data_IF_123547972693
#
_entry.id   IF_123547972693
#
_cell.length_a   1.000
_cell.length_b   1.000
_cell.length_c   1.000
_cell.angle_alpha   90.00
_cell.angle_beta   90.00
_cell.angle_gamma   90.00
#
_symmetry.space_group_name_H-M   'P 1'
#
loop_
_entity.id
_entity.type
_entity.pdbx_description
1 polymer ?
#
# COMPACT_ATOMS: atom_id res chain seq x y z
N UNK A 1 12.35 -2.36 -3.79
CA UNK A 1 13.16 -1.60 -4.52
C UNK A 1 12.73 -0.81 -5.24
N UNK A 2 12.97 -0.04 -5.76
CA UNK A 2 12.47 0.89 -7.22
C UNK A 2 13.42 0.32 -7.99
N UNK A 3 12.09 0.38 -9.58
CA UNK A 3 13.29 -0.28 -10.82
C UNK A 3 12.50 0.45 -11.90
N UNK A 4 13.04 0.74 -12.82
CA UNK A 4 12.73 1.72 -13.77
C UNK A 4 11.38 0.56 -14.74
N UNK A 5 10.34 1.53 -14.78
CA UNK A 5 8.67 0.82 -15.47
C UNK A 5 8.55 1.33 -16.44
N UNK A 6 9.77 0.59 -17.49
CA UNK A 6 9.45 0.96 -19.26
C UNK A 6 8.43 -0.27 -19.78
N UNK A 7 7.20 0.78 -20.08
CA UNK A 7 6.12 0.94 -21.34
C UNK A 7 6.16 -0.55 -22.07
N UNK A 8 7.41 -0.27 -22.61
CA UNK A 8 7.75 -1.31 -23.96
C UNK A 8 8.15 -2.95 -23.43
N UNK A 9 8.22 -3.14 -22.08
CA UNK A 9 8.34 -4.69 -21.64
C UNK A 9 6.71 -5.06 -20.85
N UNK A 10 6.00 -3.98 -20.41
CA UNK A 10 4.56 -4.30 -19.71
C UNK A 10 3.84 -4.83 -20.90
N UNK A 11 3.25 -5.88 -19.99
CA UNK A 11 1.99 -6.81 -20.43
C UNK A 11 0.94 -6.57 -19.74
N UNK A 12 -0.39 -6.14 -20.38
CA UNK A 12 -1.63 -5.99 -19.83
C UNK A 12 -1.77 -7.39 -19.28
N UNK A 13 -2.65 -7.40 -18.21
CA UNK A 13 -3.18 -8.24 -17.75
C UNK A 13 -4.42 -8.25 -16.53
N UNK A 14 -5.16 -9.57 -16.88
CA UNK A 14 -6.39 -9.18 -16.12
C UNK A 14 -6.53 -9.95 -14.76
N UNK A 15 -6.97 -9.63 -13.68
CA UNK A 15 -6.94 -10.61 -12.65
C UNK A 15 -8.58 -11.34 -12.43
N UNK A 16 -8.66 -11.86 -11.95
CA UNK A 16 -9.88 -13.06 -11.56
C UNK A 16 -10.64 -11.34 -10.34
N UNK A 17 -9.75 -11.33 -9.85
CA UNK A 17 -10.26 -10.42 -8.19
C UNK A 17 -9.78 -8.99 -8.53
N UNK A 18 -10.85 -7.96 -8.21
CA UNK A 18 -10.22 -6.55 -8.73
C UNK A 18 -9.41 -5.95 -7.58
N UNK A 19 -8.47 -5.71 -7.64
CA UNK A 19 -7.39 -4.87 -6.30
C UNK A 19 -8.92 -3.59 -5.58
N UNK A 20 -8.73 -4.11 -4.91
CA UNK A 20 -9.73 -3.53 -3.66
C UNK A 20 -9.21 -3.06 -2.61
N UNK A 21 -9.37 -1.61 -2.15
CA UNK A 21 -8.28 -1.05 -0.88
C UNK A 21 -9.62 -0.64 0.27
N UNK A 22 -10.03 -1.53 1.33
CA UNK A 22 -11.04 -1.08 2.03
C UNK A 22 -10.34 -0.80 3.25
N UNK A 23 -10.43 1.25 3.50
CA UNK A 23 -9.70 1.69 4.32
C UNK A 23 -10.99 2.75 4.52
N UNK A 24 -10.69 3.14 6.02
CA UNK A 24 -11.94 4.45 6.55
C UNK A 24 -10.71 5.42 6.84
N UNK A 25 -10.94 6.53 7.64
CA UNK A 25 -10.39 6.90 8.37
C UNK A 25 -10.18 6.72 9.98
N UNK A 26 -8.59 6.59 9.87
CA UNK A 26 -7.98 6.72 11.24
C UNK A 26 -7.73 7.04 12.11
N UNK A 27 -8.68 7.84 13.14
CA UNK A 27 -8.52 8.87 14.19
C UNK A 27 -7.37 8.51 14.79
N UNK A 28 -6.85 7.48 15.17
CA UNK A 28 -5.32 6.98 16.25
C UNK A 28 -4.36 7.10 15.44
N UNK A 29 -4.26 7.82 14.66
CA UNK A 29 -3.01 7.20 13.74
C UNK A 29 -1.73 7.81 14.25
N UNK A 30 -0.82 7.44 14.27
CA UNK A 30 0.84 8.11 15.14
C UNK A 30 1.53 8.15 13.97
N UNK A 31 1.97 9.17 14.37
CA UNK A 31 2.76 10.26 12.88
C UNK A 31 3.91 10.52 13.65
N UNK A 32 5.51 9.65 13.51
CA UNK A 32 6.92 9.68 14.17
C UNK A 32 7.97 10.23 12.79
N UNK A 33 8.92 10.75 13.36
CA UNK A 33 10.17 11.08 12.52
C UNK A 33 11.23 9.94 13.03
N UNK A 34 11.35 9.24 12.12
CA UNK A 34 12.58 8.12 12.81
C UNK A 34 13.72 8.22 11.95
N UNK A 35 14.21 9.54 11.77
CA UNK A 35 15.44 10.13 11.56
C UNK A 35 15.63 9.56 10.11
N UNK A 36 15.22 9.02 9.06
CA UNK A 36 14.80 9.33 7.78
C UNK A 36 14.03 9.78 6.56
N UNK A 37 12.85 9.26 7.32
CA UNK A 37 11.45 9.58 7.24
C UNK A 37 10.27 9.66 7.94
N UNK A 38 9.35 9.91 8.00
CA UNK A 38 8.12 10.42 8.53
C UNK A 38 7.17 8.77 8.35
N UNK A 39 6.61 8.49 9.34
CA UNK A 39 6.07 6.99 9.78
C UNK A 39 4.76 7.39 10.20
N UNK A 40 3.91 6.97 9.48
CA UNK A 40 1.77 7.36 9.83
C UNK A 40 1.70 5.86 9.91
N UNK A 41 1.38 5.12 11.34
CA UNK A 41 0.83 4.34 11.68
C UNK A 41 -0.06 3.93 11.73
N UNK A 42 -0.93 3.14 11.28
CA UNK A 42 -2.43 2.47 11.00
C UNK A 42 -2.76 1.92 12.36
N UNK A 43 -3.80 1.69 13.51
CA UNK A 43 -4.28 1.07 14.29
C UNK A 43 -5.48 0.01 14.00
N UNK A 44 -6.32 1.37 13.13
CA UNK A 44 -7.28 0.42 12.53
C UNK A 44 -7.24 -1.09 11.70
N UNK A 45 -8.11 -1.56 11.42
CA UNK A 45 -8.50 -2.68 10.70
C UNK A 45 -8.60 -2.47 9.37
N UNK A 46 -7.82 -2.06 8.71
CA UNK A 46 -7.67 -1.54 7.40
C UNK A 46 -6.99 -2.12 6.08
N UNK A 47 -7.75 -3.02 4.83
CA UNK A 47 -7.07 -3.78 4.47
C UNK A 47 -6.99 -3.75 2.93
N UNK A 48 -5.95 -4.30 2.28
CA UNK A 48 -5.92 -4.40 0.54
C UNK A 48 -6.15 -5.89 0.43
N UNK A 49 -6.73 -6.06 -0.98
CA UNK A 49 -7.18 -7.45 -1.45
C UNK A 49 -7.20 -7.67 -2.63
N UNK A 50 -7.55 -8.75 -3.46
CA UNK A 50 -7.47 -8.56 -5.04
C UNK A 50 -6.33 -8.09 -5.90
N UNK A 51 -6.33 -8.15 -7.14
CA UNK A 51 -4.98 -8.04 -8.10
C UNK A 51 -4.43 -9.49 -8.06
N UNK A 52 -3.21 -8.92 -7.90
CA UNK A 52 -2.05 -10.30 -7.84
C UNK A 52 -2.88 -10.95 -6.48
N UNK A 53 -3.29 -10.04 -5.20
CA UNK A 53 -3.26 -11.11 -4.00
C UNK A 53 -4.61 -11.30 -3.72
N UNK A 54 -5.10 -12.13 -4.85
CA UNK A 54 -5.99 -12.90 -4.92
C UNK A 54 -6.75 -12.64 -4.05
N UNK A 55 -7.33 -13.93 -3.31
CA UNK A 55 -8.28 -13.71 -2.16
C UNK A 55 -8.05 -13.29 -0.96
N UNK A 56 -6.74 -13.41 -0.49
CA UNK A 56 -5.87 -13.08 0.50
C UNK A 56 -5.57 -11.22 1.02
N UNK A 57 -6.55 -10.93 2.52
CA UNK A 57 -6.09 -9.97 2.27
C UNK A 57 -4.91 -9.30 3.36
N UNK A 58 -4.36 -8.13 2.85
CA UNK A 58 -3.22 -7.32 3.95
C UNK A 58 -4.01 -6.39 4.23
N UNK A 59 -3.28 -6.23 5.39
CA UNK A 59 -3.85 -5.17 6.59
C UNK A 59 -3.02 -4.45 6.35
N UNK A 60 -3.16 -2.43 6.26
CA UNK A 60 -2.33 -1.76 6.04
C UNK A 60 -1.68 -1.22 7.39
N UNK A 61 -0.68 -1.15 7.80
CA UNK A 61 0.33 -1.31 8.54
C UNK A 61 0.76 0.59 8.63
N UNK A 62 1.40 1.02 8.16
CA UNK A 62 1.59 2.49 7.78
C UNK A 62 2.04 2.49 6.95
N UNK A 63 2.20 3.53 6.19
CA UNK A 63 3.27 4.57 5.26
C UNK A 63 3.95 5.68 5.26
N UNK A 64 4.48 5.97 4.66
CA UNK A 64 5.88 6.82 4.29
C UNK A 64 6.35 7.52 3.09
N UNK A 65 7.36 8.25 3.05
CA UNK A 65 7.58 9.01 2.00
C UNK A 65 8.96 9.19 1.93
N UNK A 66 9.47 8.90 0.55
CA UNK A 66 10.62 9.46 -0.20
C UNK A 66 10.63 10.88 -0.74
N UNK A 67 11.77 11.26 -0.73
CA UNK A 67 11.81 12.55 -1.57
C UNK A 67 14.00 12.89 -1.64
N UNK A 68 13.89 14.03 -2.39
CA UNK A 68 14.96 14.47 -2.36
C UNK A 68 16.40 13.60 -2.87
#
# INVERSE_FOLDING_TARGET
>A
FPINIDSKTCKSHTFSHPLKANYSSEANMEVTNNGFTFVATIKGENTISGGPLETTPYKLHSFHFHWG
#
